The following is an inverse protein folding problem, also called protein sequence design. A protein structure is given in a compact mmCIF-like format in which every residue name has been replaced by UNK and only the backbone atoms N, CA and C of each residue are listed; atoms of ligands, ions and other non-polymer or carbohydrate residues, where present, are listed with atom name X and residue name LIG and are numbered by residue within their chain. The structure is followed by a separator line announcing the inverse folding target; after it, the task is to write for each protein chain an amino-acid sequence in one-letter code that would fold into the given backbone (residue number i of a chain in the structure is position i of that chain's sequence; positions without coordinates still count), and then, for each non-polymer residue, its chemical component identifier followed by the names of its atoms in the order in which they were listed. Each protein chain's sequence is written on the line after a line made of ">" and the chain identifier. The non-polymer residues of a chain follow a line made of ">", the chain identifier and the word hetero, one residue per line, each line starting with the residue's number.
data_IF_884766388577
#
_entry.id   IF_884766388577
#
_cell.length_a   1.000
_cell.length_b   1.000
_cell.length_c   1.000
_cell.angle_alpha   90.00
_cell.angle_beta   90.00
_cell.angle_gamma   90.00
#
_symmetry.space_group_name_H-M   'P 1'
#
loop_
_entity.id
_entity.type
_entity.pdbx_description
1 polymer ?
#
# COMPACT_ATOMS: atom_id res chain seq x y z
N UNK A 1 -14.13 -3.71 13.70
CA UNK A 1 -14.22 -4.12 12.72
C UNK A 1 -15.23 -4.68 11.27
N UNK A 2 -15.71 -4.71 11.24
CA UNK A 2 -16.91 -4.82 10.06
C UNK A 2 -17.10 -3.70 8.94
N UNK A 3 -16.80 -2.63 9.37
CA UNK A 3 -16.53 -1.36 8.50
C UNK A 3 -14.98 -1.12 7.93
N UNK A 4 -14.47 -1.44 8.51
CA UNK A 4 -12.75 -2.07 7.54
C UNK A 4 -12.73 -3.16 7.10
N UNK A 5 -13.16 -4.21 7.53
CA UNK A 5 -13.45 -5.52 6.09
C UNK A 5 -14.16 -4.72 5.13
N UNK A 6 -15.31 -3.76 5.02
CA UNK A 6 -15.81 -3.47 4.04
C UNK A 6 -14.92 -2.33 3.18
N UNK A 7 -14.32 -1.43 4.03
CA UNK A 7 -14.05 -0.41 3.41
C UNK A 7 -12.37 -1.67 2.58
N UNK A 8 -11.87 -2.98 2.83
CA UNK A 8 -10.73 -3.21 2.65
C UNK A 8 -11.27 -3.94 1.17
N UNK A 9 -12.59 -4.02 1.32
CA UNK A 9 -12.79 -4.44 -0.25
C UNK A 9 -13.03 -3.53 -0.98
N UNK A 10 -13.24 -2.08 -0.86
CA UNK A 10 -13.63 -1.19 -1.62
C UNK A 10 -12.49 -0.60 -2.54
N UNK A 11 -11.78 -0.16 -1.08
CA UNK A 11 -10.28 0.60 -1.30
C UNK A 11 -9.42 0.78 -2.96
N UNK A 12 -9.08 1.57 -2.93
CA UNK A 12 -8.04 1.83 -4.38
C UNK A 12 -6.85 1.62 -3.28
N UNK A 13 -6.21 0.19 -3.33
CA UNK A 13 -4.98 0.23 -3.43
C UNK A 13 -3.61 0.82 -3.28
N UNK A 14 -3.75 1.71 -4.38
CA UNK A 14 -2.60 2.81 -4.60
C UNK A 14 -2.82 3.81 -3.81
N UNK A 15 -4.05 4.24 -3.36
CA UNK A 15 -4.14 5.58 -2.20
C UNK A 15 -3.77 4.74 -1.17
N UNK A 16 -4.03 3.78 -1.07
CA UNK A 16 -3.70 3.52 0.11
C UNK A 16 -2.44 3.35 0.48
N UNK A 17 -1.43 3.16 -0.40
CA UNK A 17 -0.13 3.03 -0.09
C UNK A 17 0.67 4.22 -0.11
N UNK A 18 0.09 5.32 -1.23
CA UNK A 18 0.43 6.79 -1.43
C UNK A 18 0.65 7.22 0.49
N UNK A 19 -0.79 6.83 1.02
CA UNK A 19 -0.77 7.73 2.25
C UNK A 19 0.17 6.83 3.79
N UNK A 20 0.54 4.98 3.14
CA UNK A 20 1.50 4.87 3.74
C UNK A 20 3.19 5.14 3.20
N UNK A 21 3.12 5.50 2.70
CA UNK A 21 4.57 5.97 1.87
C UNK A 21 5.10 7.40 2.10
N UNK A 22 4.01 8.44 2.45
CA UNK A 22 4.07 9.72 2.79
C UNK A 22 3.90 10.22 4.53
N UNK A 23 4.01 8.77 5.00
CA UNK A 23 4.14 8.41 6.47
C UNK A 23 5.65 9.30 6.82
N UNK A 24 5.53 10.49 7.58
CA UNK A 24 6.79 10.94 8.17
C UNK A 24 6.71 10.39 9.81
N UNK A 25 8.14 10.00 9.92
CA UNK A 25 8.15 9.95 11.16
C UNK A 25 8.28 10.70 12.37
N UNK A 26 8.30 12.19 12.05
CA UNK A 26 8.12 13.39 12.32
C UNK A 26 7.02 13.76 13.57
N UNK A 27 5.88 12.52 13.23
CA UNK A 27 4.72 12.83 14.42
C UNK A 27 4.87 12.00 16.01
N UNK A 28 5.82 11.28 15.80
CA UNK A 28 6.76 10.40 16.88
C UNK A 28 7.58 11.06 17.62
N UNK A 29 7.85 12.20 17.48
CA UNK A 29 9.22 12.84 18.36
C UNK A 29 9.01 14.36 18.25
N UNK A 30 7.73 15.10 18.70
CA UNK A 30 7.90 16.14 20.02
C UNK A 30 8.63 16.40 21.33
N UNK A 31 10.27 16.27 20.96
CA UNK A 31 10.83 17.13 22.08
C UNK A 31 10.08 18.51 22.71
N UNK A 32 9.56 18.71 23.83
CA UNK A 32 9.07 19.59 23.81
C UNK A 32 9.84 20.52 24.00
N UNK A 33 9.98 21.58 23.07
CA UNK A 33 10.16 22.70 22.98
C UNK A 33 9.01 23.63 23.35
N UNK A 34 9.04 24.09 24.60
CA UNK A 34 8.25 25.68 24.66
C UNK A 34 8.11 26.47 24.16
N UNK A 35 6.96 26.24 23.24
CA UNK A 35 5.55 27.72 22.31
C UNK A 35 4.47 27.66 23.01
N UNK A 36 3.89 28.15 23.59
CA UNK A 36 3.06 28.55 24.24
C UNK A 36 1.76 28.72 23.49
N UNK A 37 1.23 28.13 22.78
CA UNK A 37 -0.13 27.98 21.93
C UNK A 37 -1.05 26.78 22.32
N UNK A 38 -2.41 27.76 21.65
CA UNK A 38 -3.64 26.63 22.66
C UNK A 38 -3.49 25.44 21.65
N UNK A 39 -3.70 24.24 22.61
CA UNK A 39 -4.24 23.04 22.10
C UNK A 39 -5.20 22.58 21.06
N UNK A 40 -5.34 22.92 19.80
CA UNK A 40 -6.13 22.24 18.80
C UNK A 40 -5.78 21.14 18.69
N UNK A 41 -6.16 20.16 19.29
CA UNK A 41 -5.45 18.48 18.44
C UNK A 41 -6.05 18.58 17.24
N UNK A 42 -5.14 18.37 16.71
CA UNK A 42 -5.61 18.11 14.93
C UNK A 42 -5.64 17.01 14.66
N UNK A 43 -7.23 16.42 14.40
CA UNK A 43 -7.45 15.00 14.26
C UNK A 43 -6.72 14.74 12.72
N UNK A 44 -6.41 13.64 13.01
CA UNK A 44 -5.13 13.69 12.10
C UNK A 44 -6.27 12.37 11.17
N UNK A 45 -6.39 12.89 10.52
CA UNK A 45 -7.68 12.41 9.29
C UNK A 45 -6.91 12.00 8.18
N UNK A 46 -6.70 10.47 8.05
CA UNK A 46 -6.55 10.06 6.77
C UNK A 46 -7.84 9.66 5.30
N UNK A 47 -7.45 10.33 4.37
CA UNK A 47 -8.40 9.96 3.12
C UNK A 47 -7.94 8.97 2.24
N UNK A 48 -8.42 8.03 2.00
CA UNK A 48 -8.32 7.25 0.78
C UNK A 48 -9.59 7.48 0.23
N UNK A 49 -9.39 6.77 -1.41
CA UNK A 49 -10.03 6.37 -2.43
C UNK A 49 -11.09 4.85 -2.62
N UNK A 50 -11.87 5.04 -2.54
CA UNK A 50 -12.72 3.68 -3.24
C UNK A 50 -12.27 3.24 -4.95
N UNK A 51 -12.15 1.95 -5.47
CA UNK A 51 -11.70 2.10 -6.46
C UNK A 51 -12.60 2.38 -7.69
N UNK A 52 -11.82 3.17 -8.60
CA UNK A 52 -12.77 3.59 -9.38
C UNK A 52 -13.97 3.66 -10.43
N UNK A 53 -14.16 2.10 -10.28
CA UNK A 53 -15.35 1.35 -10.74
C UNK A 53 -16.30 1.09 -9.88
N UNK A 54 -16.04 1.51 -8.65
CA UNK A 54 -17.11 2.19 -7.75
C UNK A 54 -17.48 3.70 -7.34
N UNK A 55 -16.95 4.72 -8.50
CA UNK A 55 -17.09 5.72 -8.76
C UNK A 55 -15.94 6.67 -7.51
N UNK A 56 -14.81 5.63 -6.70
CA UNK A 56 -14.10 6.79 -6.64
C UNK A 56 -14.65 7.65 -5.46
N UNK A 57 -15.15 7.55 -4.23
CA UNK A 57 -16.01 8.65 -3.56
C UNK A 57 -14.79 8.12 -2.19
N UNK A 58 -14.37 9.19 -1.47
CA UNK A 58 -13.48 9.23 -0.36
C UNK A 58 -13.95 8.43 0.87
N UNK A 59 -13.10 8.01 1.85
CA UNK A 59 -13.48 7.54 2.78
C UNK A 59 -11.96 8.02 4.04
N UNK A 60 -12.64 7.71 5.13
CA UNK A 60 -12.02 8.77 6.10
C UNK A 60 -11.89 7.98 7.26
N UNK A 61 -10.26 8.05 7.63
CA UNK A 61 -10.13 7.23 8.90
C UNK A 61 -9.61 7.97 9.82
N UNK A 62 -9.76 7.61 10.99
CA UNK A 62 -8.91 8.44 12.18
C UNK A 62 -7.21 7.71 11.97
N UNK A 63 -6.51 7.97 12.81
CA UNK A 63 -5.22 7.61 12.99
C UNK A 63 -5.48 6.26 13.34
N UNK A 64 -5.76 5.56 14.42
CA UNK A 64 -5.93 4.13 14.99
C UNK A 64 -6.75 3.18 13.56
N UNK A 65 -8.02 3.90 13.69
CA UNK A 65 -8.77 3.18 12.33
C UNK A 65 -7.92 2.90 11.15
N UNK A 66 -6.60 3.79 10.71
CA UNK A 66 -5.40 3.77 9.80
C UNK A 66 -4.59 2.40 10.06
N UNK A 67 -4.33 2.65 11.34
CA UNK A 67 -3.51 1.59 12.10
C UNK A 67 -4.05 0.15 11.89
N UNK A 68 -5.43 0.21 12.29
CA UNK A 68 -5.87 -0.87 12.27
C UNK A 68 -6.17 -1.77 10.73
N UNK A 69 -6.42 -0.79 9.91
CA UNK A 69 -6.06 -1.13 8.40
C UNK A 69 -5.04 -1.07 7.82
N UNK A 70 -4.41 -0.48 7.96
CA UNK A 70 -2.84 -1.39 7.62
C UNK A 70 -2.25 -2.51 8.18
N UNK A 71 -2.60 -2.99 9.75
CA UNK A 71 -2.63 -4.06 10.32
C UNK A 71 -3.37 -5.04 9.25
N UNK A 72 -4.38 -5.11 8.98
CA UNK A 72 -5.41 -5.86 8.38
C UNK A 72 -4.63 -6.03 6.84
N UNK A 73 -4.55 -5.16 6.24
CA UNK A 73 -3.92 -5.10 5.17
C UNK A 73 -2.65 -6.11 4.53
N UNK A 74 -1.50 -5.58 5.85
CA UNK A 74 -0.36 -6.27 6.02
C UNK A 74 -0.44 -7.73 6.39
N UNK A 75 -1.25 -8.22 7.10
CA UNK A 75 -1.80 -9.62 7.42
C UNK A 75 -2.49 -10.21 6.15
N UNK A 76 -3.54 -9.35 5.40
CA UNK A 76 -3.96 -10.58 4.50
C UNK A 76 -2.78 -10.69 3.22
N UNK A 77 -1.94 -10.12 2.78
CA UNK A 77 -0.80 -9.87 1.85
C UNK A 77 0.56 -11.03 2.64
N UNK A 78 0.37 -11.20 3.86
CA UNK A 78 1.83 -12.33 4.32
C UNK A 78 1.01 -13.61 4.39
N UNK A 79 -0.39 -13.94 4.37
CA UNK A 79 -0.98 -15.29 4.85
C UNK A 79 -1.02 -15.43 3.00
N UNK A 80 -1.44 -14.55 1.99
CA UNK A 80 -1.46 -14.97 0.78
C UNK A 80 -0.46 -15.05 -0.33
N UNK A 81 0.31 -14.54 -0.28
CA UNK A 81 1.99 -14.08 -0.73
C UNK A 81 2.44 -15.45 -1.15
N UNK A 82 2.74 -16.27 -0.44
CA UNK A 82 3.28 -17.39 -0.80
C UNK A 82 2.91 -18.76 -1.59
N UNK A 83 1.40 -18.45 -1.44
CA UNK A 83 0.84 -19.62 -2.17
C UNK A 83 0.36 -19.09 -3.59
N UNK A 84 0.48 -17.75 -3.96
CA UNK A 84 0.35 -16.73 -4.82
C UNK A 84 1.23 -16.75 -5.75
N UNK A 85 2.60 -17.16 -5.31
CA UNK A 85 3.85 -17.34 -6.18
C UNK A 85 4.26 -18.37 -6.33
N UNK A 86 3.46 -19.49 -6.12
CA UNK A 86 3.57 -20.56 -6.35
C UNK A 86 3.12 -20.96 -7.82
N UNK A 87 2.12 -19.85 -8.43
CA UNK A 87 1.52 -19.74 -9.96
C UNK A 87 1.69 -18.84 -10.13
N UNK A 88 2.07 -18.75 -12.04
CA UNK A 88 1.64 -17.96 -12.32
C UNK A 88 0.64 -17.16 -12.49
N UNK A 89 -0.10 -15.80 -12.71
CA UNK A 89 -0.98 -15.20 -12.86
C UNK A 89 -1.53 -14.51 -14.00
N UNK A 90 -2.16 -14.62 -14.87
CA UNK A 90 -2.59 -13.95 -16.05
C UNK A 90 -3.15 -12.38 -15.74
N UNK A 91 -4.00 -13.07 -14.30
CA UNK A 91 -5.17 -11.66 -13.94
C UNK A 91 -4.10 -10.34 -13.27
N UNK A 92 -2.96 -10.69 -13.39
CA UNK A 92 -2.13 -9.99 -12.22
C UNK A 92 -0.79 -9.63 -13.00
N UNK A 93 -0.67 -10.64 -14.29
CA UNK A 93 0.51 -10.25 -14.87
C UNK A 93 1.49 -11.24 -14.67
N UNK A 94 1.66 -12.12 -13.28
CA UNK A 94 2.79 -12.45 -12.94
C UNK A 94 2.94 -14.00 -13.14
N UNK A 95 4.30 -13.95 -13.70
CA UNK A 95 4.89 -14.91 -13.64
C UNK A 95 5.22 -15.86 -12.35
N UNK A 96 5.49 -17.31 -12.11
CA UNK A 96 6.07 -17.91 -11.01
C UNK A 96 7.11 -17.17 -9.81
N UNK A 97 6.59 -16.54 -8.54
CA UNK A 97 7.65 -15.81 -7.84
C UNK A 97 7.35 -14.68 -7.71
N UNK A 98 6.56 -13.84 -9.04
CA UNK A 98 6.16 -12.30 -8.83
C UNK A 98 5.60 -12.19 -8.36
N UNK A 99 4.74 -12.53 -6.69
CA UNK A 99 3.55 -12.17 -6.43
C UNK A 99 4.20 -11.60 -5.25
N UNK A 100 5.18 -11.77 -4.78
CA UNK A 100 5.96 -10.87 -3.76
C UNK A 100 6.78 -9.22 -4.23
N UNK A 101 6.75 -9.23 -5.46
CA UNK A 101 6.56 -7.68 -6.15
C UNK A 101 5.63 -7.12 -5.93
N UNK A 102 4.09 -7.32 -5.68
CA UNK A 102 3.25 -6.54 -5.25
C UNK A 102 3.04 -5.47 -4.44
N UNK A 103 3.21 -4.61 -4.42
CA UNK A 103 3.38 -3.36 -3.38
C UNK A 103 4.41 -3.66 -2.48
N UNK A 104 5.20 -4.49 -2.61
CA UNK A 104 6.22 -4.75 -1.56
C UNK A 104 6.78 -3.65 -0.77
N UNK A 105 7.12 -2.65 -1.37
CA UNK A 105 7.56 -1.30 -1.12
C UNK A 105 6.53 -0.07 0.43
N UNK A 106 4.97 -0.20 -0.07
CA UNK A 106 4.16 -0.46 0.70
C UNK A 106 4.49 -1.08 2.18
N UNK A 107 4.33 -2.62 1.73
CA UNK A 107 4.21 -3.70 3.23
C UNK A 107 4.90 -3.53 4.19
N UNK A 108 6.56 -3.30 3.50
CA UNK A 108 7.66 -2.78 3.91
C UNK A 108 7.42 -1.69 4.91
N UNK A 109 7.35 -0.62 4.37
CA UNK A 109 7.06 0.54 4.94
C UNK A 109 5.82 0.22 6.48
N UNK A 110 4.59 -0.93 6.12
CA UNK A 110 3.65 -0.84 6.66
C UNK A 110 4.24 -1.47 7.97
N UNK A 111 5.20 -1.92 7.63
CA UNK A 111 5.90 -2.79 9.04
C UNK A 111 6.33 -2.26 9.96
N UNK A 112 7.13 -1.23 9.35
CA UNK A 112 7.97 0.02 10.11
C UNK A 112 7.04 0.51 10.95
N UNK A 113 6.03 0.90 9.97
CA UNK A 113 5.19 2.00 10.91
C UNK A 113 4.55 1.32 11.85
N UNK A 114 3.98 -0.29 11.71
CA UNK A 114 3.19 -0.91 12.86
C UNK A 114 4.31 -0.95 13.88
N UNK A 115 5.47 -1.13 13.71
CA UNK A 115 6.20 -1.42 14.61
C UNK A 115 6.59 -0.51 15.27
N UNK A 116 6.34 1.11 14.92
CA UNK A 116 6.68 1.98 15.52
C UNK A 116 5.61 2.85 16.66
N UNK A 117 4.39 2.28 16.20
CA UNK A 117 3.55 2.73 16.69
C UNK A 117 2.40 2.02 17.42
N UNK A 118 2.42 0.65 17.74
CA UNK A 118 2.12 -0.25 18.53
C UNK A 118 2.88 -1.51 19.05
N UNK A 119 4.34 -0.95 19.37
CA UNK A 119 5.34 -1.21 20.26
C UNK A 119 5.15 -2.53 21.00
N UNK A 120 4.10 -2.44 21.85
CA UNK A 120 3.97 -3.50 22.87
C UNK A 120 2.95 -4.60 22.15
N UNK A 121 2.60 -5.09 21.03
CA UNK A 121 1.88 -5.99 20.35
C UNK A 121 2.25 -6.15 18.97
N UNK A 122 3.13 -5.18 18.22
CA UNK A 122 3.61 -5.87 16.90
C UNK A 122 5.21 -5.59 16.74
N UNK A 123 5.75 -4.32 17.56
CA UNK A 123 7.55 -4.06 17.53
C UNK A 123 7.80 -4.98 16.96
N UNK A 124 8.18 -6.60 17.77
CA UNK A 124 8.78 -7.72 17.00
C UNK A 124 8.22 -8.75 15.92
N UNK A 125 6.86 -8.93 16.19
CA UNK A 125 6.16 -9.71 15.35
C UNK A 125 6.07 -9.51 14.08
N UNK A 126 5.30 -8.25 14.03
CA UNK A 126 5.69 -7.69 12.58
C UNK A 126 6.24 -7.41 11.76
N UNK A 127 7.58 -6.94 11.97
CA UNK A 127 9.20 -7.44 11.48
C UNK A 127 9.54 -8.90 11.15
N UNK A 128 9.39 -9.43 12.02
CA UNK A 128 9.83 -10.54 11.99
C UNK A 128 8.97 -11.63 11.09
N UNK A 129 7.84 -11.92 11.29
CA UNK A 129 6.91 -12.16 10.24
C UNK A 129 6.92 -11.94 8.64
N UNK A 130 6.77 -10.64 8.56
CA UNK A 130 7.62 -9.85 6.92
C UNK A 130 8.82 -10.61 6.90
N UNK A 131 9.84 -10.50 7.58
CA UNK A 131 11.20 -10.97 7.31
C UNK A 131 10.99 -12.51 6.89
N UNK A 132 10.50 -13.24 7.68
CA UNK A 132 10.67 -14.79 7.27
C UNK A 132 9.48 -14.99 6.01
N UNK A 133 8.25 -14.23 5.67
CA UNK A 133 7.50 -14.57 4.64
C UNK A 133 8.68 -14.02 3.09
N UNK A 134 9.34 -13.14 3.19
CA UNK A 134 9.93 -12.32 2.29
C UNK A 134 11.20 -13.27 2.08
N UNK A 135 11.90 -13.98 3.03
CA UNK A 135 13.14 -15.04 3.21
C UNK A 135 12.68 -16.11 2.23
N UNK A 136 11.24 -16.55 2.24
CA UNK A 136 11.08 -17.66 1.09
C UNK A 136 11.04 -17.14 -0.23
N UNK A 137 11.38 -15.69 -0.45
CA UNK A 137 11.14 -15.51 -1.95
C UNK A 137 12.76 -15.52 -2.96
N UNK A 138 12.22 -16.44 -4.24
CA UNK A 138 13.64 -16.17 -5.41
C UNK A 138 14.28 -15.32 -5.50
N UNK A 139 15.43 -15.10 -5.29
CA UNK A 139 16.87 -14.06 -5.52
C UNK A 139 16.04 -13.22 -6.74
N UNK A 140 15.65 -13.76 -8.13
CA UNK A 140 15.27 -13.65 -8.99
C UNK A 140 14.00 -12.50 -9.37
N UNK A 141 13.62 -12.31 -7.97
CA UNK A 141 12.12 -11.66 -8.35
C UNK A 141 12.44 -10.53 -7.15
N UNK A 142 13.36 -10.20 -6.18
CA UNK A 142 13.59 -9.76 -5.36
C UNK A 142 13.91 -8.45 -5.74
N UNK A 143 14.26 -8.09 -6.64
CA UNK A 143 14.38 -6.91 -7.56
C UNK A 143 13.28 -5.81 -8.24
N UNK A 144 11.93 -7.16 -8.42
CA UNK A 144 10.60 -6.26 -8.93
C UNK A 144 10.08 -5.84 -8.08
N UNK A 145 8.85 -4.56 -8.94
CA UNK A 145 8.06 -4.24 -8.31
C UNK A 145 7.27 -4.04 -8.90
N UNK A 146 5.56 -4.41 -8.63
CA UNK A 146 4.36 -3.77 -9.03
C UNK A 146 3.83 -2.88 -8.03
N UNK A 147 3.66 -1.70 -8.19
CA UNK A 147 3.16 -0.69 -7.32
C UNK A 147 1.35 -0.53 -7.65
N UNK A 148 0.75 -0.91 -8.26
CA UNK A 148 -0.53 -0.91 -8.71
C UNK A 148 -0.88 -2.18 -9.14
N UNK A 149 -2.28 -2.47 -8.50
CA UNK A 149 -3.01 -3.79 -9.06
C UNK A 149 -3.17 -3.32 -10.52
N UNK A 150 -3.58 -4.58 -11.25
CA UNK A 150 -4.22 -4.12 -12.79
C UNK A 150 -5.82 -4.71 -12.87
N UNK A 151 -6.50 -4.17 -13.37
CA UNK A 151 -7.61 -3.89 -13.65
C UNK A 151 -8.50 -5.47 -13.47
N UNK A 152 -8.99 -6.33 -12.67
CA UNK A 152 -9.54 -7.14 -12.12
C UNK A 152 -11.20 -7.44 -13.11
N UNK A 153 -11.09 -6.53 -14.06
CA UNK A 153 -12.53 -6.58 -14.92
C UNK A 153 -12.48 -5.73 -15.86
N UNK A 154 -13.69 -5.94 -16.63
CA UNK A 154 -13.90 -4.62 -18.57
C UNK A 154 -13.87 -3.71 -17.62
N UNK A 155 -15.26 -3.35 -16.20
CA UNK A 155 -15.18 -1.97 -15.63
C UNK A 155 -13.82 -1.26 -15.08
N UNK A 156 -13.90 -2.23 -14.19
CA UNK A 156 -12.43 -1.80 -13.68
C UNK A 156 -11.35 -0.94 -14.83
N UNK A 157 -11.13 -1.71 -15.94
CA UNK A 157 -10.16 -1.43 -17.09
C UNK A 157 -11.06 -0.20 -17.62
N UNK A 158 -12.16 0.10 -17.80
CA UNK A 158 -12.63 1.20 -18.38
C UNK A 158 -12.58 2.05 -18.06
N UNK A 159 -12.66 2.42 -16.16
CA UNK A 159 -12.58 3.18 -15.26
C UNK A 159 -11.14 3.69 -15.16
N UNK A 160 -10.15 2.68 -14.90
CA UNK A 160 -8.59 3.36 -15.19
C UNK A 160 -8.47 4.19 -16.26
N UNK A 161 -8.93 3.81 -17.72
CA UNK A 161 -9.06 4.65 -19.07
C UNK A 161 -9.27 5.68 -18.43
N UNK A 162 -10.39 5.98 -18.25
CA UNK A 162 -11.41 7.22 -18.09
C UNK A 162 -10.69 7.82 -17.22
N UNK A 163 -9.97 7.71 -16.17
CA UNK A 163 -8.96 8.25 -15.36
C UNK A 163 -7.89 8.80 -16.14
N UNK A 164 -7.03 7.96 -17.46
CA UNK A 164 -6.10 8.28 -17.84
C UNK A 164 -6.53 9.27 -18.97
N UNK A 165 -7.88 9.43 -19.33
CA UNK A 165 -7.97 10.25 -20.75
C UNK A 165 -8.22 11.68 -19.77
N UNK A 166 -8.47 11.21 -18.37
CA UNK A 166 -9.30 12.79 -17.57
C UNK A 166 -7.69 13.46 -16.85
N UNK A 167 -6.16 12.84 -17.75
CA UNK A 167 -4.74 13.25 -17.32
C UNK A 167 -4.32 13.19 -16.10
N UNK A 168 -4.98 12.19 -15.74
CA UNK A 168 -4.06 11.47 -14.26
C UNK A 168 -2.97 10.54 -14.74
N UNK A 169 -1.77 10.62 -14.18
CA UNK A 169 -0.58 9.96 -14.72
C UNK A 169 -0.95 8.31 -14.41
N UNK A 170 -1.26 7.46 -15.11
CA UNK A 170 -1.44 5.99 -14.69
C UNK A 170 -0.98 4.95 -16.03
N UNK A 171 0.40 4.65 -15.47
CA UNK A 171 1.30 3.37 -15.66
C UNK A 171 0.25 1.98 -17.16
N UNK A 172 0.60 2.60 -18.18
CA UNK A 172 0.30 1.33 -19.07
C UNK A 172 0.30 0.09 -18.49
N UNK A 173 1.40 -0.22 -18.28
CA UNK A 173 2.36 -1.74 -17.77
C UNK A 173 1.98 -1.82 -16.59
N UNK A 174 1.38 -2.81 -16.13
CA UNK A 174 1.16 -2.80 -14.88
C UNK A 174 1.42 -3.97 -14.29
N UNK A 175 2.15 -4.61 -15.11
CA UNK A 175 3.03 -6.12 -14.52
C UNK A 175 4.24 -5.53 -13.72
N UNK A 176 4.47 -6.69 -12.92
CA UNK A 176 5.98 -6.11 -12.24
C UNK A 176 7.65 -5.82 -12.70
N UNK A 177 7.78 -4.63 -12.61
CA UNK A 177 9.21 -4.30 -13.07
C UNK A 177 10.29 -4.08 -12.34
N UNK A 178 11.34 -4.24 -13.06
CA UNK A 178 12.65 -3.88 -12.15
C UNK A 178 12.16 -2.29 -11.42
N UNK A 179 12.82 -2.34 -10.09
CA UNK A 179 12.79 -0.73 -8.71
C UNK A 179 13.59 0.16 -9.73
N UNK A 180 14.96 -0.08 -10.59
CA UNK A 180 15.05 1.32 -10.99
C UNK A 180 14.73 1.61 -12.01
N UNK A 181 13.27 1.14 -12.78
CA UNK A 181 12.93 1.63 -14.10
C UNK A 181 11.59 2.62 -13.44
N UNK A 182 11.25 2.33 -12.45
CA UNK A 182 10.03 3.41 -11.70
C UNK A 182 10.74 4.48 -11.59
N UNK A 183 11.87 4.95 -11.07
CA UNK A 183 11.99 6.50 -11.54
C UNK A 183 12.65 7.33 -12.37
N UNK A 184 12.66 6.73 -13.81
CA UNK A 184 12.61 7.37 -14.98
C UNK A 184 11.35 8.08 -15.73
N UNK A 185 10.17 6.94 -15.49
CA UNK A 185 8.89 7.58 -15.53
C UNK A 185 8.24 9.09 -14.85
N UNK A 186 9.06 8.93 -13.54
CA UNK A 186 8.48 10.13 -12.76
C UNK A 186 8.99 11.29 -13.38
N UNK A 187 10.54 11.40 -13.68
CA UNK A 187 11.23 12.50 -14.82
C UNK A 187 10.74 12.90 -16.08
N UNK A 188 9.55 12.62 -16.66
CA UNK A 188 8.99 13.02 -17.92
C UNK A 188 8.68 14.32 -18.36
N UNK A 189 7.93 14.82 -17.22
CA UNK A 189 7.41 16.23 -17.10
C UNK A 189 8.09 17.01 -16.22
N UNK A 190 8.73 18.16 -16.64
CA UNK A 190 9.35 19.41 -16.82
C UNK A 190 9.14 19.93 -17.73
#
# INVERSE_FOLDING_TARGET
>A
AERLCFWFCMVDRWTFDETVLDWGEADGTTTATESTSTTTQIDHRFTLRSRPELGRFEMHLDKEEWLDFMELTLADWMEQVEGAAEMPSKLFHWKTGEAFAYRRLAYRKMSKILASQRPGRLGTVVPATLEAVMGTEAANTQHLVQSRTPPMSEAAAAALEALRSAGYDLPIDMSPQPHSELRECDNAAV
#
